data_IF_739026896346
#
_entry.id   IF_739026896346
#
_cell.length_a   1.000
_cell.length_b   1.000
_cell.length_c   1.000
_cell.angle_alpha   90.00
_cell.angle_beta   90.00
_cell.angle_gamma   90.00
#
_symmetry.space_group_name_H-M   'P 1'
#
loop_
_entity.id
_entity.type
_entity.pdbx_description
1 polymer ?
#
# COMPACT_ATOMS: atom_id res chain seq x y z
N UNK A 1 -7.80 1.93 -13.23
CA UNK A 1 -8.56 0.28 -12.85
C UNK A 1 -7.72 -0.95 -12.28
N UNK A 2 -8.31 -1.52 -11.98
CA UNK A 2 -7.68 -2.32 -10.50
C UNK A 2 -8.46 -3.92 -10.28
N UNK A 3 -7.56 -4.46 -10.28
CA UNK A 3 -8.69 -6.20 -10.02
C UNK A 3 -8.12 -6.75 -8.84
N UNK A 4 -9.03 -7.22 -8.27
CA UNK A 4 -8.64 -7.65 -6.93
C UNK A 4 -7.81 -9.08 -7.50
N UNK A 5 -7.41 -9.48 -6.03
CA UNK A 5 -6.52 -10.77 -6.91
C UNK A 5 -6.87 -11.97 -6.45
N UNK A 6 -8.04 -12.27 -6.60
CA UNK A 6 -8.86 -13.32 -7.16
C UNK A 6 -9.63 -13.17 -7.90
N UNK A 7 -9.42 -11.82 -9.25
CA UNK A 7 -9.99 -11.40 -10.14
C UNK A 7 -11.82 -11.23 -10.00
N UNK A 8 -12.37 -11.42 -9.07
CA UNK A 8 -13.69 -11.11 -9.01
C UNK A 8 -14.41 -9.39 -9.05
N UNK A 9 -13.46 -8.85 -8.59
CA UNK A 9 -13.99 -7.34 -8.69
C UNK A 9 -12.76 -6.69 -9.42
N UNK A 10 -13.34 -5.19 -10.00
CA UNK A 10 -12.65 -4.67 -10.60
C UNK A 10 -12.88 -3.30 -10.34
N UNK A 11 -11.92 -2.27 -9.99
CA UNK A 11 -12.18 -1.15 -9.30
C UNK A 11 -11.78 -0.19 -10.42
N UNK A 12 -12.52 0.79 -10.93
CA UNK A 12 -12.69 1.69 -12.24
C UNK A 12 -12.42 2.89 -11.68
N UNK A 13 -11.71 3.94 -11.93
CA UNK A 13 -11.54 5.18 -11.97
C UNK A 13 -12.48 5.98 -12.71
N UNK A 14 -13.33 6.64 -13.11
CA UNK A 14 -13.56 7.33 -14.63
C UNK A 14 -13.23 8.75 -14.66
N UNK A 15 -12.21 9.08 -14.98
CA UNK A 15 -11.52 10.00 -15.06
C UNK A 15 -11.54 11.50 -13.70
N UNK A 16 -11.50 11.04 -12.89
CA UNK A 16 -11.31 11.95 -11.50
C UNK A 16 -12.95 12.70 -11.50
N UNK A 17 -13.89 11.73 -11.84
CA UNK A 17 -15.30 11.96 -11.94
C UNK A 17 -15.78 11.18 -10.35
N UNK A 18 -16.25 10.11 -10.78
CA UNK A 18 -16.32 9.42 -9.82
C UNK A 18 -15.65 7.34 -9.74
N UNK A 19 -15.61 6.81 -9.12
CA UNK A 19 -15.16 5.39 -8.98
C UNK A 19 -16.94 4.21 -8.77
N UNK A 20 -16.32 3.50 -9.62
CA UNK A 20 -17.13 2.18 -9.44
C UNK A 20 -16.37 0.66 -9.50
N UNK A 21 -16.60 -0.36 -8.59
CA UNK A 21 -16.63 -1.65 -8.62
C UNK A 21 -17.92 -2.90 -10.02
N UNK A 22 -17.08 -3.19 -10.24
CA UNK A 22 -17.22 -4.24 -11.38
C UNK A 22 -17.32 -5.58 -10.79
N UNK A 23 -18.18 -6.82 -10.80
CA UNK A 23 -18.36 -7.62 -10.29
C UNK A 23 -18.11 -8.48 -11.64
N UNK A 24 -17.22 -9.13 -11.87
CA UNK A 24 -16.72 -10.10 -12.84
C UNK A 24 -17.86 -11.53 -13.04
N UNK A 25 -18.43 -11.80 -11.55
CA UNK A 25 -18.88 -13.35 -12.01
C UNK A 25 -20.42 -12.41 -12.04
N UNK A 26 -21.15 -11.47 -11.94
CA UNK A 26 -22.22 -11.03 -12.15
C UNK A 26 -22.49 -10.32 -12.87
N UNK A 27 -21.71 -9.86 -13.73
CA UNK A 27 -21.18 -8.98 -14.55
C UNK A 27 -22.06 -7.46 -14.07
N UNK A 28 -21.68 -7.51 -13.45
CA UNK A 28 -22.23 -5.77 -12.73
C UNK A 28 -21.82 -4.89 -12.39
N UNK A 29 -22.14 -3.47 -12.88
CA UNK A 29 -21.01 -2.47 -12.37
C UNK A 29 -22.30 -1.45 -11.50
N UNK A 30 -21.55 -1.27 -10.64
CA UNK A 30 -22.23 -0.26 -9.13
C UNK A 30 -21.34 1.00 -8.98
N UNK A 31 -22.04 2.20 -8.92
CA UNK A 31 -21.05 3.13 -8.38
C UNK A 31 -20.65 3.45 -7.07
N UNK A 32 -19.34 3.37 -6.31
CA UNK A 32 -19.02 4.03 -5.18
C UNK A 32 -19.94 5.41 -4.30
N UNK A 33 -20.41 5.08 -3.67
CA UNK A 33 -20.97 6.39 -3.17
C UNK A 33 -20.28 6.51 -1.71
N UNK A 34 -19.67 8.31 -2.33
CA UNK A 34 -18.84 8.89 -1.17
C UNK A 34 -17.11 8.49 -1.35
N UNK A 35 -16.84 8.30 -2.01
CA UNK A 35 -15.77 8.10 -2.49
C UNK A 35 -15.49 9.22 -4.10
N UNK A 36 -14.27 10.24 -3.26
CA UNK A 36 -13.91 11.17 -4.38
C UNK A 36 -13.61 11.07 -5.38
N UNK A 37 -13.88 11.25 -6.68
CA UNK A 37 -13.89 10.93 -8.32
C UNK A 37 -11.65 11.45 -8.13
N UNK A 38 -11.80 12.67 -7.36
CA UNK A 38 -10.24 13.03 -7.22
C UNK A 38 -9.31 12.06 -6.14
N UNK A 39 -9.50 10.74 -5.62
CA UNK A 39 -8.95 10.18 -5.17
C UNK A 39 -7.99 9.22 -6.03
N UNK A 40 -7.20 9.08 -5.42
CA UNK A 40 -5.84 9.15 -5.95
C UNK A 40 -5.68 7.27 -6.31
N UNK A 41 -5.49 7.55 -7.62
CA UNK A 41 -5.25 5.72 -8.66
C UNK A 41 -4.21 5.15 -8.37
N UNK A 42 -3.28 5.44 -7.71
CA UNK A 42 -2.46 4.83 -7.50
C UNK A 42 -1.90 4.17 -6.08
N UNK A 43 -2.83 4.50 -5.41
CA UNK A 43 -2.81 4.74 -3.50
C UNK A 43 -3.60 3.68 -3.52
N UNK A 44 -3.78 2.70 -4.11
CA UNK A 44 -5.23 1.69 -3.31
C UNK A 44 -4.51 0.52 -3.28
N UNK A 45 -4.96 -0.06 -2.65
CA UNK A 45 -4.36 -1.81 -2.08
C UNK A 45 -5.55 -2.21 -2.05
N UNK A 46 -5.57 -3.74 -2.46
CA UNK A 46 -6.77 -4.73 -1.67
C UNK A 46 -6.45 -5.26 -0.49
N UNK A 47 -6.82 -5.72 0.77
CA UNK A 47 -6.58 -5.97 2.04
C UNK A 47 -7.85 -7.04 2.01
N UNK A 48 -7.29 -8.12 3.10
CA UNK A 48 -8.27 -9.51 3.18
C UNK A 48 -8.74 -9.84 1.67
N UNK A 49 -7.56 -10.28 0.91
CA UNK A 49 -7.84 -11.32 -0.24
C UNK A 49 -8.67 -11.45 -0.89
N UNK A 50 -9.64 -10.09 -1.05
CA UNK A 50 -10.69 -10.46 -2.42
C UNK A 50 -12.06 -9.33 -1.84
N UNK A 51 -12.20 -9.03 -0.62
CA UNK A 51 -13.90 -8.35 -0.96
C UNK A 51 -13.42 -6.47 -0.38
N UNK A 52 -12.17 -6.30 -0.08
CA UNK A 52 -12.08 -4.82 1.07
C UNK A 52 -10.70 -4.22 -0.43
N UNK A 53 -11.23 -3.20 -0.20
CA UNK A 53 -9.91 -2.38 -1.23
C UNK A 53 -10.10 -1.07 -0.01
N UNK A 54 -8.71 -0.17 0.06
CA UNK A 54 -8.42 0.96 0.32
C UNK A 54 -7.63 1.99 -1.04
N UNK A 55 -8.35 3.31 -0.60
CA UNK A 55 -7.95 3.92 -1.44
C UNK A 55 -7.84 5.67 -1.04
N UNK A 56 -6.50 6.23 -1.30
CA UNK A 56 -6.07 7.25 -0.84
C UNK A 56 -6.55 8.09 -1.83
N UNK A 57 -6.68 9.08 -0.63
CA UNK A 57 -7.71 10.76 -1.33
C UNK A 57 -6.28 11.66 -0.97
N UNK A 58 -6.00 12.58 -1.36
CA UNK A 58 -5.27 13.64 -1.39
C UNK A 58 -5.89 15.05 -1.43
N UNK A 59 -5.96 15.82 -0.11
CA UNK A 59 -6.37 17.40 -0.38
C UNK A 59 -5.22 18.37 0.38
N UNK A 60 -5.50 19.58 0.21
CA UNK A 60 -4.91 20.14 0.52
C UNK A 60 -5.45 21.19 1.69
N UNK A 61 -5.07 21.38 3.10
CA UNK A 61 -5.72 22.79 3.87
C UNK A 61 -4.18 23.67 4.88
N UNK A 62 -5.11 24.84 4.46
CA UNK A 62 -3.95 25.94 4.95
C UNK A 62 -2.53 25.19 4.43
N UNK A 63 -2.83 25.12 3.56
CA UNK A 63 -1.08 25.46 2.66
C UNK A 63 -0.76 23.45 2.72
N UNK A 64 -1.21 23.06 3.73
CA UNK A 64 -0.59 21.29 4.08
C UNK A 64 -1.42 20.35 3.44
N UNK A 65 -0.80 19.18 2.57
CA UNK A 65 -1.23 18.33 2.19
C UNK A 65 -1.71 17.31 3.30
N UNK A 66 -2.70 16.78 3.14
CA UNK A 66 -3.03 15.71 3.93
C UNK A 66 -3.77 14.92 3.35
N UNK A 67 -3.88 13.01 3.94
CA UNK A 67 -4.22 12.05 3.08
C UNK A 67 -5.87 11.82 3.91
N UNK A 68 -6.59 11.33 2.88
CA UNK A 68 -7.67 10.37 3.75
C UNK A 68 -7.49 8.89 3.24
N UNK A 69 -7.97 7.69 4.07
CA UNK A 69 -8.12 6.33 3.48
C UNK A 69 -9.63 6.54 3.28
N UNK A 70 -10.03 5.92 2.00
CA UNK A 70 -11.20 5.22 1.84
C UNK A 70 -11.63 3.92 2.28
N UNK A 71 -11.67 3.44 2.86
CA UNK A 71 -12.75 2.15 2.86
C UNK A 71 -13.08 1.01 2.32
N UNK A 72 -13.16 0.18 1.28
CA UNK A 72 -14.47 0.02 0.69
C UNK A 72 -14.64 -1.65 0.54
N UNK A 73 -16.03 -1.78 0.67
CA UNK A 73 -16.22 -3.13 0.68
C UNK A 73 -17.16 -3.06 -0.83
N UNK A 74 -15.95 -3.97 -1.22
CA UNK A 74 -16.51 -4.43 -2.61
C UNK A 74 -17.76 -4.93 -2.81
N UNK A 75 -17.99 -5.86 -2.20
CA UNK A 75 -19.14 -6.53 -1.96
C UNK A 75 -20.71 -5.94 -2.36
N UNK A 76 -20.52 -5.21 -1.00
CA UNK A 76 -21.79 -3.93 -0.56
C UNK A 76 -21.57 -2.58 -1.40
N UNK A 77 -20.26 -2.42 -1.94
CA UNK A 77 -20.01 -0.91 -2.30
C UNK A 77 -19.73 0.37 -1.60
N UNK A 78 -20.48 -0.32 0.27
CA UNK A 78 -20.04 0.59 0.97
C UNK A 78 -18.70 1.38 1.17
N UNK A 79 -18.20 2.76 1.56
CA UNK A 79 -17.45 3.08 1.65
C UNK A 79 -17.21 3.68 2.76
N UNK A 80 -16.32 3.63 3.58
CA UNK A 80 -16.15 4.15 4.97
C UNK A 80 -14.51 5.10 4.75
N UNK A 81 -14.80 6.42 5.10
CA UNK A 81 -13.55 7.54 5.35
C UNK A 81 -13.06 7.81 6.69
N UNK A 82 -12.21 7.67 6.71
CA UNK A 82 -11.18 7.62 7.78
C UNK A 82 -10.45 9.19 7.68
N UNK A 83 -10.69 9.93 8.67
CA UNK A 83 -10.18 11.53 8.24
C UNK A 83 -8.72 11.65 8.78
N UNK A 84 -7.91 12.55 7.92
CA UNK A 84 -6.85 13.20 8.06
C UNK A 84 -5.93 12.14 8.65
N UNK A 85 -4.99 11.61 7.85
CA UNK A 85 -3.62 11.42 8.09
C UNK A 85 -2.17 11.78 7.51
N UNK A 86 -0.94 11.59 7.89
CA UNK A 86 0.49 11.89 7.30
C UNK A 86 0.07 10.89 5.95
N UNK A 87 1.35 10.06 6.14
CA UNK A 87 1.70 9.25 4.86
C UNK A 87 0.71 7.94 5.01
N UNK A 88 0.19 7.25 3.98
CA UNK A 88 -0.54 6.40 3.84
C UNK A 88 -0.03 5.19 3.07
N UNK A 89 -0.12 4.01 3.54
CA UNK A 89 0.14 2.81 2.51
C UNK A 89 -0.66 1.51 2.66
N UNK A 90 -1.98 1.10 2.32
CA UNK A 90 -2.96 0.27 2.21
C UNK A 90 -4.23 1.15 3.23
N UNK A 91 -3.87 -0.09 4.59
CA UNK A 91 -4.97 0.52 5.53
C UNK A 91 -3.54 1.20 6.72
N UNK A 92 -2.35 1.11 6.53
CA UNK A 92 -1.41 1.78 7.84
C UNK A 92 -1.17 3.24 7.06
N UNK A 93 -1.15 4.17 8.65
CA UNK A 93 -0.20 5.13 8.25
C UNK A 93 0.69 5.42 9.43
N UNK A 94 1.83 5.73 8.79
CA UNK A 94 3.11 5.74 9.50
C UNK A 94 3.93 7.48 9.59
N UNK A 95 4.84 7.13 10.24
CA UNK A 95 5.95 8.55 10.31
C UNK A 95 7.10 8.35 10.65
N UNK A 96 7.83 8.60 10.35
CA UNK A 96 9.00 8.24 10.26
C UNK A 96 10.08 9.40 11.63
N UNK A 97 10.56 9.41 12.11
CA UNK A 97 11.41 9.76 13.25
C UNK A 97 12.66 9.45 13.36
N UNK A 98 13.59 9.93 12.33
CA UNK A 98 15.49 10.32 12.10
C UNK A 98 15.83 10.38 12.86
N UNK A 99 15.47 10.70 14.47
CA UNK A 99 16.41 11.35 15.35
C UNK A 99 16.36 10.20 16.16
N UNK A 100 14.93 9.83 16.07
CA UNK A 100 15.09 8.60 17.13
C UNK A 100 14.95 7.00 16.37
N UNK A 101 15.52 7.39 15.13
CA UNK A 101 15.94 6.15 14.20
C UNK A 101 14.81 4.93 14.25
N UNK A 102 13.12 4.91 14.44
CA UNK A 102 12.57 4.40 14.34
C UNK A 102 10.89 5.07 13.13
N UNK A 103 9.91 3.78 12.13
CA UNK A 103 9.30 4.36 11.98
C UNK A 103 8.28 3.52 12.66
N UNK A 104 6.85 4.76 13.36
CA UNK A 104 5.83 4.37 13.65
C UNK A 104 4.95 4.10 12.81
N UNK A 105 3.97 2.96 13.12
CA UNK A 105 3.13 2.62 11.74
C UNK A 105 1.74 2.16 12.97
N UNK A 106 0.61 2.58 12.47
CA UNK A 106 -0.78 2.44 12.99
C UNK A 106 -1.33 1.92 11.32
N UNK A 107 -2.58 0.80 11.37
CA UNK A 107 -3.19 0.16 11.22
C UNK A 107 -4.69 0.87 11.41
N UNK A 108 -5.46 1.70 10.49
CA UNK A 108 -6.31 2.45 10.32
C UNK A 108 -7.86 2.01 10.99
N UNK A 109 -7.66 0.79 10.20
CA UNK A 109 -8.57 -0.10 10.99
C UNK A 109 -8.70 -0.57 12.41
N UNK A 110 -7.96 -1.75 12.33
CA UNK A 110 -7.18 -2.55 13.60
C UNK A 110 -6.74 -1.79 14.74
N UNK A 111 -6.48 -0.65 14.54
CA UNK A 111 -6.05 0.75 15.52
C UNK A 111 -5.00 -0.06 16.02
N UNK A 112 -4.11 -1.58 15.70
CA UNK A 112 -2.91 -1.66 15.98
C UNK A 112 -1.72 -0.92 15.65
N UNK A 113 -0.87 -0.30 16.61
CA UNK A 113 0.31 -0.57 16.54
C UNK A 113 2.12 -0.39 16.85
N UNK A 114 2.42 -0.26 16.20
CA UNK A 114 3.69 -1.13 16.03
C UNK A 114 4.98 -0.54 15.72
N UNK A 115 6.33 -0.33 16.05
CA UNK A 115 7.41 0.73 16.14
C UNK A 115 8.18 -0.11 15.13
N UNK A 116 8.85 0.18 13.96
CA UNK A 116 9.84 -0.40 13.27
C UNK A 116 11.63 0.44 13.69
N UNK A 117 12.32 -0.23 14.38
CA UNK A 117 13.54 0.26 14.39
C UNK A 117 14.24 0.58 12.84
N UNK A 118 15.00 1.62 13.03
CA UNK A 118 15.50 1.57 11.49
C UNK A 118 17.44 1.65 11.88
N UNK A 119 17.41 1.42 11.20
CA UNK A 119 19.16 1.03 11.12
C UNK A 119 20.07 2.05 10.74
N UNK A 120 19.60 3.23 10.14
CA UNK A 120 20.00 4.42 10.28
C UNK A 120 19.13 5.35 10.57
N UNK A 121 19.72 6.66 10.51
CA UNK A 121 19.36 8.23 10.70
C UNK A 121 18.64 8.47 9.46
N UNK A 122 17.96 8.09 8.61
CA UNK A 122 17.42 8.29 7.20
C UNK A 122 15.92 8.17 7.35
N UNK A 123 15.82 8.96 6.18
CA UNK A 123 14.31 9.46 5.58
C UNK A 123 14.12 7.93 5.37
N UNK A 124 12.21 7.05 5.85
CA UNK A 124 12.43 5.67 5.17
C UNK A 124 11.15 5.62 4.85
N UNK A 125 10.34 5.38 3.97
CA UNK A 125 9.03 5.08 3.54
C UNK A 125 9.19 3.84 3.09
N UNK A 126 7.57 3.66 3.79
CA UNK A 126 6.51 2.48 3.24
C UNK A 126 6.28 2.00 2.10
N UNK A 127 7.13 1.25 1.13
CA UNK A 127 6.75 0.89 -0.24
C UNK A 127 5.29 0.25 0.04
N UNK A 128 5.07 -0.97 0.31
CA UNK A 128 4.35 -1.77 0.13
C UNK A 128 4.18 -2.82 2.03
N UNK A 129 2.76 -2.58 2.22
CA UNK A 129 2.74 -3.66 3.37
C UNK A 129 1.84 -4.39 3.02
N UNK A 130 1.96 -5.74 3.37
CA UNK A 130 1.25 -6.82 2.92
C UNK A 130 1.07 -8.17 4.06
N UNK A 131 0.42 -8.35 5.09
CA UNK A 131 0.26 -8.54 6.21
C UNK A 131 1.57 -8.82 6.97
N UNK A 132 2.15 -9.11 7.40
CA UNK A 132 3.01 -9.02 8.24
C UNK A 132 4.16 -8.63 7.68
N UNK A 133 4.27 -8.25 6.38
CA UNK A 133 5.74 -8.27 5.57
C UNK A 133 5.94 -6.67 5.71
N UNK A 134 6.37 -5.73 5.88
CA UNK A 134 6.58 -4.09 5.28
C UNK A 134 7.84 -3.94 4.09
N UNK A 135 7.77 -3.46 3.50
CA UNK A 135 9.14 -3.30 2.25
C UNK A 135 8.90 -1.76 2.70
N UNK A 136 10.15 -1.62 2.57
CA UNK A 136 10.64 -0.45 2.91
C UNK A 136 11.77 0.18 1.75
N UNK A 137 11.81 2.09 1.99
CA UNK A 137 12.81 2.29 0.84
C UNK A 137 13.54 3.70 1.41
N UNK A 138 14.64 3.75 0.79
CA UNK A 138 15.55 4.36 1.53
C UNK A 138 15.44 5.71 0.20
N UNK A 139 15.44 7.19 0.79
CA UNK A 139 14.70 8.24 -0.62
C UNK A 139 16.71 8.18 -1.48
N UNK A 140 17.29 8.08 -0.68
CA UNK A 140 19.34 8.27 -1.06
C UNK A 140 19.65 8.00 -1.55
N UNK A 141 20.13 6.36 -1.42
CA UNK A 141 20.57 5.20 -1.36
C UNK A 141 19.90 3.82 -1.97
N UNK A 142 18.64 4.02 -2.06
CA UNK A 142 18.16 3.21 -3.30
C UNK A 142 18.13 1.72 -2.44
N UNK A 143 18.38 1.71 -1.21
CA UNK A 143 18.50 0.55 0.40
C UNK A 143 16.73 0.16 0.34
N UNK A 144 17.04 -0.58 0.00
CA UNK A 144 15.28 -1.52 0.35
C UNK A 144 16.25 -2.66 1.36
N UNK A 145 14.46 -2.72 2.35
CA UNK A 145 14.43 -3.34 3.64
C UNK A 145 13.26 -4.25 3.70
N UNK A 146 13.41 -5.34 3.97
CA UNK A 146 12.05 -5.94 4.32
C UNK A 146 11.59 -6.35 5.78
N UNK A 147 10.61 -6.12 6.17
CA UNK A 147 10.79 -6.56 7.85
C UNK A 147 9.49 -6.99 8.14
N UNK A 148 9.82 -7.84 9.14
CA UNK A 148 8.72 -8.79 9.35
C UNK A 148 8.15 -8.32 10.99
N UNK A 149 6.87 -7.52 10.81
CA UNK A 149 6.27 -7.23 11.93
C UNK A 149 6.06 -8.64 13.01
N UNK A 150 5.83 -9.64 12.83
CA UNK A 150 5.52 -10.72 13.21
C UNK A 150 6.92 -11.27 14.11
N UNK A 151 8.01 -11.38 13.73
CA UNK A 151 9.45 -11.45 14.44
C UNK A 151 10.38 -10.46 14.39
N UNK A 152 10.09 -9.98 14.09
CA UNK A 152 10.77 -8.63 14.17
C UNK A 152 12.08 -8.35 13.30
N UNK A 153 12.22 -9.08 12.60
CA UNK A 153 13.19 -9.36 12.19
C UNK A 153 13.39 -8.28 10.86
N UNK A 154 14.80 -8.14 10.23
CA UNK A 154 15.10 -6.69 9.79
C UNK A 154 16.11 -7.46 8.34
N UNK A 155 15.66 -7.14 7.26
CA UNK A 155 16.71 -7.83 5.97
C UNK A 155 16.62 -7.13 4.65
N UNK A 156 18.25 -6.75 4.49
CA UNK A 156 18.52 -5.70 3.70
C UNK A 156 18.34 -6.47 2.27
N UNK A 157 18.04 -5.75 1.35
CA UNK A 157 17.30 -6.84 0.29
C UNK A 157 18.13 -6.56 -0.73
N UNK A 158 19.04 -7.49 -1.32
CA UNK A 158 20.07 -6.94 -2.54
C UNK A 158 19.73 -7.40 -3.73
N UNK A 159 19.37 -5.92 -4.47
CA UNK A 159 18.90 -5.97 -5.73
C UNK A 159 19.92 -5.68 -6.79
N UNK A 160 19.79 -6.93 -8.03
CA UNK A 160 20.18 -6.96 -8.96
C UNK A 160 20.46 -5.82 -9.48
N UNK A 161 22.10 -5.38 -10.24
CA UNK A 161 21.93 -4.02 -10.76
C UNK A 161 21.22 -3.47 -11.97
N UNK A 162 20.84 -4.96 -12.57
CA UNK A 162 20.23 -4.48 -13.52
C UNK A 162 18.53 -4.29 -13.56
N UNK A 163 18.37 -4.46 -12.71
CA UNK A 163 16.67 -3.93 -12.25
C UNK A 163 16.89 -2.25 -11.17
N UNK A 164 17.46 -2.15 -10.84
CA UNK A 164 18.15 -1.08 -9.82
C UNK A 164 17.02 0.24 -10.33
N UNK A 165 17.17 0.42 -11.47
CA UNK A 165 16.64 2.04 -11.92
C UNK A 165 15.14 1.93 -12.43
N UNK A 166 14.58 1.15 -12.89
CA UNK A 166 12.87 0.92 -13.01
C UNK A 166 12.46 -0.18 -11.98
N UNK A 167 12.53 -0.57 -11.17
CA UNK A 167 12.42 -1.52 -9.73
C UNK A 167 10.90 -1.69 -9.39
N UNK A 168 9.93 -2.83 -9.49
CA UNK A 168 9.12 -2.64 -8.98
C UNK A 168 9.12 -3.61 -8.05
N UNK A 169 8.34 -3.84 -7.11
CA UNK A 169 8.09 -4.69 -6.21
C UNK A 169 7.13 -4.96 -5.10
N UNK A 170 6.63 -6.55 -5.46
CA UNK A 170 5.25 -6.85 -4.90
C UNK A 170 5.49 -8.17 -3.90
N UNK A 171 4.81 -7.95 -2.87
CA UNK A 171 4.75 -9.22 -1.75
C UNK A 171 3.94 -10.30 -2.03
N UNK A 172 3.74 -11.52 -2.50
CA UNK A 172 3.02 -12.22 -2.51
C UNK A 172 2.79 -12.96 -1.07
N UNK A 173 1.88 -12.87 -0.44
CA UNK A 173 1.89 -13.45 1.26
C UNK A 173 1.58 -14.04 0.94
N UNK A 174 0.52 -15.36 0.04
CA UNK A 174 -0.04 -16.43 -0.03
C UNK A 174 1.52 -17.63 -0.17
N UNK A 175 2.30 -17.22 -1.22
CA UNK A 175 3.44 -18.16 -1.84
C UNK A 175 4.39 -17.48 -0.93
N UNK A 176 4.64 -16.67 0.04
CA UNK A 176 5.83 -16.67 0.91
C UNK A 176 6.95 -16.15 -0.09
N UNK A 177 6.80 -15.02 -1.09
CA UNK A 177 7.92 -14.58 -2.08
C UNK A 177 7.40 -12.81 -2.12
N UNK A 178 9.00 -12.47 -2.70
CA UNK A 178 8.95 -11.09 -2.85
C UNK A 178 9.13 -10.80 -4.26
N UNK A 179 8.45 -10.27 -5.51
CA UNK A 179 8.63 -10.18 -6.84
C UNK A 179 9.60 -8.36 -7.21
N UNK A 180 10.70 -8.75 -7.30
CA UNK A 180 11.21 -7.93 -7.74
C UNK A 180 11.59 -7.88 -9.28
N UNK A 181 11.17 -6.68 -10.05
CA UNK A 181 10.61 -6.77 -11.35
C UNK A 181 10.90 -5.27 -12.02
N UNK A 182 11.22 -5.36 -13.60
CA UNK A 182 11.42 -4.05 -14.28
C UNK A 182 10.51 -4.70 -15.71
N UNK A 183 10.60 -3.76 -16.86
CA UNK A 183 9.83 -4.42 -17.46
C UNK A 183 10.51 -4.81 -18.84
N UNK A 184 11.94 -5.79 -18.53
CA UNK A 184 12.54 -6.64 -18.89
C UNK A 184 13.14 -8.19 -18.01
N UNK A 185 12.81 -7.93 -16.69
CA UNK A 185 13.49 -8.69 -15.80
C UNK A 185 12.66 -9.26 -14.85
N UNK A 186 12.64 -10.15 -13.97
CA UNK A 186 11.85 -10.68 -13.16
C UNK A 186 12.28 -11.67 -11.80
N UNK A 187 12.57 -11.44 -11.14
CA UNK A 187 13.25 -12.15 -9.75
C UNK A 187 12.57 -12.19 -8.58
N UNK A 188 12.25 -14.11 -7.96
CA UNK A 188 11.85 -14.27 -6.61
C UNK A 188 12.37 -14.37 -5.85
N UNK A 189 12.23 -13.86 -4.89
CA UNK A 189 13.24 -13.33 -3.32
C UNK A 189 12.13 -14.46 -2.59
N UNK A 190 12.76 -15.34 -1.69
CA UNK A 190 12.14 -15.72 -0.75
C UNK A 190 11.55 -15.24 0.57
N UNK A 191 10.60 -15.13 1.04
CA UNK A 191 10.51 -14.35 2.50
C UNK A 191 10.39 -14.87 3.96
N UNK A 192 11.51 -15.86 3.66
CA UNK A 192 11.65 -16.36 4.73
C UNK A 192 13.24 -15.72 5.43
#
# INVERSE_FOLDING_TARGET
>A
MSMSPDGKYILINHSKSYWTVFDTEKETERKLEGLSGYALSNEYDFINDDHIATVGDAFTKNNTEFYRLNYIDLETGKVKVYPEYGDIKGCWTYQCDTKKKRLEIENLITKQKKVIPLKQAEDVHIMQINGDYVLLGTDFDAVYYLYNLQDETYRELDIPEEIRGTLEMYIAKKEKKLLLTNEKEAYLVNLK
#
